data_IF_486814115628
#
_entry.id   IF_486814115628
#
_cell.length_a   1.000
_cell.length_b   1.000
_cell.length_c   1.000
_cell.angle_alpha   90.00
_cell.angle_beta   90.00
_cell.angle_gamma   90.00
#
_symmetry.space_group_name_H-M   'P 1'
#
loop_
_entity.id
_entity.type
_entity.pdbx_description
1 polymer ?
#
# COMPACT_ATOMS: atom_id res chain seq x y z
N UNK A 1 -0.02 -23.96 2.37
CA UNK A 1 -1.78 -23.41 2.29
C UNK A 1 -2.26 -22.44 2.09
N UNK A 2 -3.26 -22.54 0.88
CA UNK A 2 -3.82 -21.41 -0.24
C UNK A 2 -4.22 -20.14 1.12
N UNK A 3 -3.98 -19.12 1.00
CA UNK A 3 -4.21 -17.45 1.58
C UNK A 3 -5.96 -17.73 1.38
N UNK A 4 -6.32 -17.94 2.83
CA UNK A 4 -7.22 -17.83 2.80
C UNK A 4 -7.42 -16.08 3.28
N UNK A 5 -8.20 -15.71 1.98
CA UNK A 5 -8.53 -14.10 2.03
C UNK A 5 -9.04 -13.84 3.16
N UNK A 6 -8.85 -12.21 4.18
CA UNK A 6 -8.92 -12.41 5.38
C UNK A 6 -10.53 -12.46 5.59
N UNK A 7 -11.33 -12.13 4.39
CA UNK A 7 -12.69 -12.40 4.92
C UNK A 7 -13.25 -13.68 5.39
N UNK A 8 -13.15 -14.40 4.43
CA UNK A 8 -13.27 -15.94 4.04
C UNK A 8 -12.62 -16.59 6.43
N UNK A 9 -11.36 -16.41 6.14
CA UNK A 9 -11.01 -16.40 7.91
C UNK A 9 -11.86 -15.68 8.85
N UNK A 10 -12.26 -14.40 8.88
CA UNK A 10 -13.11 -14.04 9.54
C UNK A 10 -14.41 -14.54 9.56
N UNK A 11 -15.17 -15.32 8.14
CA UNK A 11 -16.31 -15.73 8.46
C UNK A 11 -16.45 -16.95 8.82
N UNK A 12 -14.80 -17.62 9.14
CA UNK A 12 -15.00 -19.01 9.54
C UNK A 12 -14.24 -19.06 10.79
N UNK A 13 -13.43 -17.92 11.18
CA UNK A 13 -13.16 -17.91 12.64
C UNK A 13 -13.79 -19.01 14.06
N UNK A 14 -14.78 -18.72 13.58
CA UNK A 14 -15.36 -19.56 14.94
C UNK A 14 -15.56 -21.32 14.52
N UNK A 15 -15.06 -21.84 13.10
CA UNK A 15 -15.14 -23.08 13.27
C UNK A 15 -13.69 -23.56 13.37
N UNK A 16 -12.71 -22.38 13.53
CA UNK A 16 -11.06 -23.05 13.70
C UNK A 16 -10.40 -23.25 14.94
N UNK A 17 -9.99 -24.37 15.00
CA UNK A 17 -9.50 -25.12 16.37
C UNK A 17 -8.88 -23.97 17.39
N UNK A 18 -8.66 -24.50 18.38
CA UNK A 18 -8.56 -23.31 19.65
C UNK A 18 -6.82 -23.09 19.70
N UNK A 19 -6.18 -23.99 19.05
CA UNK A 19 -4.40 -23.89 19.34
C UNK A 19 -4.66 -23.45 17.93
N UNK A 20 -5.18 -23.45 16.63
CA UNK A 20 -5.10 -22.45 14.89
C UNK A 20 -5.40 -20.85 15.59
N UNK A 21 -6.33 -20.80 16.59
CA UNK A 21 -6.95 -19.23 16.73
C UNK A 21 -5.24 -18.47 17.51
N UNK A 22 -5.12 -19.29 18.56
CA UNK A 22 -3.56 -18.66 18.87
C UNK A 22 -2.52 -17.91 18.34
N UNK A 23 -2.00 -18.99 17.23
CA UNK A 23 -1.32 -19.26 16.21
C UNK A 23 -1.67 -18.07 15.18
N UNK A 24 -2.82 -17.71 14.79
CA UNK A 24 -3.11 -16.82 13.86
C UNK A 24 -2.76 -15.66 14.52
N UNK A 25 -3.60 -16.13 15.99
CA UNK A 25 -3.44 -13.82 16.43
C UNK A 25 -2.03 -13.81 16.52
N UNK A 26 -1.00 -14.40 16.82
CA UNK A 26 -0.16 -14.10 17.05
C UNK A 26 0.64 -13.71 16.02
N UNK A 27 0.20 -13.87 14.32
CA UNK A 27 1.25 -13.28 13.80
C UNK A 27 -0.11 -12.38 13.25
N UNK A 28 -0.84 -12.25 13.44
CA UNK A 28 -2.03 -10.66 12.81
C UNK A 28 -1.63 -9.79 13.79
N UNK A 29 -0.92 -9.93 15.21
CA UNK A 29 0.01 -8.54 16.20
C UNK A 29 1.12 -8.41 15.40
N UNK A 30 1.54 -9.43 14.90
CA UNK A 30 3.04 -9.16 14.40
C UNK A 30 3.08 -8.27 13.13
N UNK A 31 2.36 -9.10 12.06
CA UNK A 31 1.98 -8.19 11.06
C UNK A 31 1.14 -6.90 11.48
N UNK A 32 0.48 -6.58 12.27
CA UNK A 32 -0.32 -5.48 12.61
C UNK A 32 0.69 -4.38 13.21
N UNK A 33 2.20 -4.75 13.78
CA UNK A 33 3.10 -4.05 14.82
C UNK A 33 3.81 -3.45 13.28
N UNK A 34 4.20 -4.46 12.21
CA UNK A 34 5.06 -4.15 11.24
C UNK A 34 4.36 -3.41 10.28
N UNK A 35 3.32 -3.39 9.81
CA UNK A 35 2.33 -2.48 9.28
C UNK A 35 2.38 -0.75 9.91
N UNK A 36 2.05 -0.54 11.37
CA UNK A 36 2.26 0.09 11.88
C UNK A 36 3.47 0.87 11.94
N UNK A 37 4.72 0.35 11.67
CA UNK A 37 5.44 0.68 11.68
C UNK A 37 6.55 1.38 10.47
N UNK A 38 5.71 0.58 9.28
CA UNK A 38 6.00 0.49 8.33
C UNK A 38 5.01 2.08 7.94
N UNK A 39 3.91 2.51 7.91
CA UNK A 39 2.68 3.88 7.87
C UNK A 39 3.61 4.73 8.86
N UNK A 40 4.29 4.77 10.02
CA UNK A 40 4.68 5.93 10.62
C UNK A 40 6.07 6.11 10.08
N UNK A 41 6.59 5.38 9.60
CA UNK A 41 7.77 5.17 8.83
C UNK A 41 7.75 6.60 7.70
N UNK A 42 6.64 6.56 6.92
CA UNK A 42 6.18 6.64 5.53
C UNK A 42 6.09 7.83 5.84
N UNK A 43 5.44 8.29 6.65
CA UNK A 43 4.66 10.05 7.05
C UNK A 43 5.93 11.13 7.25
N UNK A 44 6.93 10.13 8.00
CA UNK A 44 8.30 11.41 7.65
C UNK A 44 8.71 11.53 6.45
N UNK A 45 8.12 11.49 5.40
CA UNK A 45 8.39 11.57 3.71
C UNK A 45 7.52 12.61 2.96
N UNK A 46 6.21 12.01 3.70
CA UNK A 46 5.20 12.70 3.42
C UNK A 46 3.85 12.45 3.12
N UNK A 47 2.82 12.57 2.86
CA UNK A 47 1.65 12.10 3.05
C UNK A 47 1.44 10.75 2.24
N UNK A 48 0.84 10.01 3.22
CA UNK A 48 0.83 8.37 2.98
C UNK A 48 -1.18 8.21 2.85
N UNK A 49 -0.97 7.60 1.78
CA UNK A 49 -2.42 7.29 0.83
C UNK A 49 -2.22 5.98 0.44
N UNK A 50 -3.43 4.82 1.35
CA UNK A 50 -3.49 3.40 0.93
C UNK A 50 -4.81 3.34 -0.36
N UNK A 51 -4.17 2.99 -1.02
CA UNK A 51 -5.42 2.59 -2.34
C UNK A 51 -5.32 1.13 -2.61
N UNK A 52 -6.70 0.69 -2.48
CA UNK A 52 -7.25 -0.65 -2.88
C UNK A 52 -8.38 -1.09 -3.81
N UNK A 53 -8.10 -1.92 -4.39
CA UNK A 53 -8.80 -2.81 -5.46
C UNK A 53 -10.01 -3.55 -4.74
N UNK A 54 -9.94 -3.53 -3.38
CA UNK A 54 -10.87 -4.14 -2.56
C UNK A 54 -12.49 -3.18 -2.39
N UNK A 55 -13.16 -3.50 -2.32
CA UNK A 55 -14.50 -2.28 -1.50
C UNK A 55 -13.82 -1.68 -0.40
N UNK A 56 -14.75 -0.85 0.15
CA UNK A 56 -14.74 0.43 1.39
C UNK A 56 -14.88 -1.18 2.27
N UNK A 57 -15.26 -1.51 2.49
CA UNK A 57 -15.68 -2.57 3.52
C UNK A 57 -14.49 -3.25 4.25
N UNK A 58 -13.35 -3.94 2.90
CA UNK A 58 -12.30 -4.32 3.67
C UNK A 58 -11.54 -4.59 4.07
N UNK A 59 -11.21 -3.13 4.05
CA UNK A 59 -10.30 -2.68 5.17
C UNK A 59 -10.83 -2.59 6.84
N UNK A 60 -11.44 -2.48 6.63
CA UNK A 60 -12.56 -2.30 8.33
C UNK A 60 -12.42 -3.65 9.03
N UNK A 61 -13.30 -4.78 8.14
CA UNK A 61 -13.09 -5.96 8.43
C UNK A 61 -11.52 -6.85 8.61
N UNK A 62 -10.80 -6.70 7.90
CA UNK A 62 -9.34 -7.00 8.04
C UNK A 62 -9.08 -6.62 9.90
N UNK A 63 -9.53 -4.95 9.42
CA UNK A 63 -9.01 -4.68 11.22
C UNK A 63 -9.56 -5.84 12.19
N UNK A 64 -10.47 -6.28 12.16
CA UNK A 64 -11.32 -6.92 13.33
C UNK A 64 -9.99 -8.14 13.69
N UNK A 65 -9.28 -8.22 13.12
CA UNK A 65 -8.66 -9.06 13.13
C UNK A 65 -6.47 -8.67 13.41
N UNK A 66 -7.28 -7.41 13.19
CA UNK A 66 -5.97 -6.34 13.59
C UNK A 66 -6.29 -4.94 14.29
N UNK A 67 -6.83 -5.16 15.48
CA UNK A 67 -7.66 -3.74 16.15
C UNK A 67 -6.11 -2.67 16.31
N UNK A 68 -5.13 -3.26 16.49
CA UNK A 68 -4.18 -2.08 16.76
C UNK A 68 -3.28 -1.33 15.71
N UNK A 69 -4.07 -1.37 14.23
CA UNK A 69 -4.12 -1.13 13.21
C UNK A 69 -4.96 0.32 13.14
N UNK A 70 -5.86 0.11 13.82
CA UNK A 70 -6.80 1.37 14.11
C UNK A 70 -6.17 2.79 13.93
N UNK A 71 -5.65 2.79 15.08
CA UNK A 71 -5.44 4.17 15.31
C UNK A 71 -4.55 5.04 14.67
N UNK A 72 -3.32 4.11 14.01
CA UNK A 72 -3.02 4.86 12.67
C UNK A 72 -3.47 4.75 11.20
N UNK A 73 -4.17 3.70 11.11
CA UNK A 73 -4.99 4.04 9.65
C UNK A 73 -6.38 5.43 9.76
N UNK A 74 -6.94 5.63 10.92
CA UNK A 74 -7.15 7.14 11.04
C UNK A 74 -6.43 8.13 11.05
N UNK A 75 -5.04 8.03 10.59
CA UNK A 75 -4.42 9.17 10.56
C UNK A 75 -4.04 9.16 8.73
N UNK A 76 -4.47 8.01 7.93
CA UNK A 76 -3.93 8.58 6.65
C UNK A 76 -5.35 8.67 5.45
N UNK A 77 -5.40 8.38 4.57
CA UNK A 77 -6.21 8.33 3.65
C UNK A 77 -6.28 7.09 2.88
N UNK A 78 -7.70 6.27 2.90
CA UNK A 78 -7.96 4.82 2.75
C UNK A 78 -9.05 5.33 1.63
N UNK A 79 -8.46 4.78 -0.12
CA UNK A 79 -9.07 4.79 -1.15
C UNK A 79 -9.89 3.49 -1.87
N UNK A 80 -10.94 3.00 -1.61
CA UNK A 80 -11.31 1.82 -2.73
C UNK A 80 -11.67 2.78 -4.04
N UNK A 81 -10.46 2.29 -5.16
CA UNK A 81 -10.58 2.99 -6.06
C UNK A 81 -11.48 1.86 -7.23
N UNK A 82 -11.81 0.57 -6.87
CA UNK A 82 -12.97 -0.50 -7.21
C UNK A 82 -14.16 0.29 -7.33
N UNK A 83 -15.07 0.71 -5.56
CA UNK A 83 -16.18 1.51 -5.63
C UNK A 83 -16.43 2.54 -6.48
N UNK A 84 -15.32 3.67 -6.56
CA UNK A 84 -15.08 4.57 -7.46
C UNK A 84 -15.28 4.35 -8.80
N UNK A 85 -14.16 3.46 -9.28
CA UNK A 85 -14.29 3.58 -10.36
C UNK A 85 -14.54 2.30 -11.56
N UNK A 86 -15.35 1.27 -10.80
CA UNK A 86 -15.66 0.21 -11.37
C UNK A 86 -16.91 0.34 -12.61
N UNK A 87 -17.74 1.23 -12.98
CA UNK A 87 -18.55 1.85 -13.25
C UNK A 87 -18.15 2.39 -14.52
N UNK A 88 -16.92 2.60 -14.44
CA UNK A 88 -15.74 3.45 -15.71
C UNK A 88 -15.40 2.48 -16.60
N UNK A 89 -14.74 1.65 -15.79
CA UNK A 89 -13.94 0.10 -16.37
C UNK A 89 -14.14 -1.12 -15.99
N UNK A 90 -14.50 -2.27 -16.35
CA UNK A 90 -14.32 -3.55 -16.08
C UNK A 90 -12.96 -3.85 -15.68
N UNK A 91 -11.83 -3.37 -15.96
CA UNK A 91 -10.45 -3.24 -15.87
C UNK A 91 -10.18 -3.10 -14.35
N UNK A 92 -9.51 -4.42 -13.22
CA UNK A 92 -9.31 -3.76 -12.05
C UNK A 92 -7.82 -2.75 -12.14
N UNK A 93 -6.96 -2.88 -13.52
CA UNK A 93 -5.48 -2.14 -13.44
C UNK A 93 -5.93 -0.09 -13.55
N UNK A 94 -7.06 -0.60 -14.31
CA UNK A 94 -7.44 0.75 -14.98
C UNK A 94 -7.96 1.42 -13.44
N UNK A 95 -8.68 0.98 -12.43
CA UNK A 95 -9.49 1.49 -11.14
C UNK A 95 -8.07 2.05 -10.49
N UNK A 96 -6.84 1.56 -10.12
CA UNK A 96 -5.90 2.10 -10.15
C UNK A 96 -5.40 3.39 -10.47
N UNK A 97 -5.38 3.56 -11.71
CA UNK A 97 -5.04 4.67 -12.87
C UNK A 97 -5.52 5.35 -12.37
N UNK A 98 -7.11 5.32 -12.69
CA UNK A 98 -7.65 6.40 -12.50
C UNK A 98 -7.49 7.29 -11.13
N UNK A 99 -7.54 6.54 -10.37
CA UNK A 99 -7.06 6.63 -8.97
C UNK A 99 -6.10 7.61 -8.57
N UNK A 100 -4.67 7.02 -9.11
CA UNK A 100 -3.74 8.29 -8.94
C UNK A 100 -4.01 9.27 -9.63
N UNK A 101 -4.19 9.02 -10.82
CA UNK A 101 -4.37 10.55 -11.56
C UNK A 101 -5.38 11.76 -11.23
N UNK A 102 -6.73 11.16 -10.30
CA UNK A 102 -6.90 12.03 -9.57
C UNK A 102 -6.48 12.97 -8.50
N UNK A 103 -5.45 12.04 -7.84
CA UNK A 103 -5.38 12.06 -6.56
C UNK A 103 -3.77 13.15 -7.18
N UNK A 104 -2.96 12.67 -7.94
CA UNK A 104 -1.89 13.76 -8.44
C UNK A 104 -2.41 14.77 -9.06
N UNK A 105 -3.43 15.46 -9.61
CA UNK A 105 -4.03 16.14 -10.22
C UNK A 105 -4.92 16.77 -9.28
N UNK A 106 -5.23 16.59 -8.53
CA UNK A 106 -5.40 17.18 -6.90
C UNK A 106 -4.32 18.04 -5.89
N UNK A 107 -3.35 16.83 -6.08
CA UNK A 107 -1.64 17.41 -5.26
C UNK A 107 -1.18 18.63 -6.21
N UNK A 108 -1.59 18.54 -7.20
CA UNK A 108 -0.54 19.87 -8.13
C UNK A 108 -1.30 20.84 -7.99
N UNK A 109 -2.91 20.87 -8.16
CA UNK A 109 -3.55 22.30 -7.71
C UNK A 109 -3.37 22.71 -6.08
N UNK A 110 -3.28 22.08 -5.46
CA UNK A 110 -2.88 22.48 -4.11
C UNK A 110 -2.06 22.98 -3.87
N UNK A 111 -0.54 22.11 -4.54
CA UNK A 111 0.87 22.62 -3.93
C UNK A 111 1.69 23.27 -5.31
N UNK A 112 2.28 24.30 -5.22
CA UNK A 112 3.15 24.45 -6.46
C UNK A 112 4.84 24.11 -6.02
N UNK A 113 5.05 23.24 -5.06
CA UNK A 113 6.35 22.48 -5.40
C UNK A 113 6.40 21.96 -7.19
N UNK A 114 7.61 22.14 -7.67
CA UNK A 114 7.68 21.96 -9.16
C UNK A 114 8.32 20.32 -9.14
N UNK A 115 9.07 19.55 -7.72
CA UNK A 115 9.41 18.70 -7.73
C UNK A 115 8.51 17.59 -6.97
N UNK A 116 8.15 16.65 -7.51
CA UNK A 116 7.29 15.60 -6.81
C UNK A 116 7.85 14.21 -7.23
N UNK A 117 8.36 13.94 -5.81
CA UNK A 117 8.54 12.37 -5.53
C UNK A 117 7.48 11.40 -4.95
N UNK A 118 7.67 10.82 -5.75
CA UNK A 118 6.08 9.27 -5.76
C UNK A 118 6.81 8.17 -5.31
N UNK A 119 6.84 7.41 -3.91
CA UNK A 119 6.79 6.17 -3.26
C UNK A 119 5.73 5.49 -3.46
N UNK A 120 5.69 4.64 -4.24
CA UNK A 120 4.60 3.30 -4.64
C UNK A 120 5.18 1.61 -3.75
N UNK A 121 3.87 1.50 -2.64
CA UNK A 121 4.35 0.06 -2.27
C UNK A 121 3.04 -0.35 -2.89
N UNK A 122 3.41 -1.76 -3.29
CA UNK A 122 2.33 -3.11 -3.63
C UNK A 122 2.82 -4.37 -4.17
N UNK A 123 2.37 -4.84 -4.76
CA UNK A 123 2.30 -6.34 -4.62
C UNK A 123 2.11 -7.07 -6.14
N UNK A 124 1.15 -6.37 -7.15
CA UNK A 124 0.70 -5.94 -8.28
C UNK A 124 1.63 -5.29 -9.05
N UNK A 125 1.15 -5.33 -10.50
CA UNK A 125 1.35 -4.71 -11.81
C UNK A 125 0.87 -3.54 -11.87
N UNK A 126 -0.47 -3.51 -11.62
CA UNK A 126 -1.52 -2.39 -11.12
C UNK A 126 -0.79 -1.49 -10.86
N UNK A 127 -0.09 -1.15 -9.50
CA UNK A 127 0.49 0.21 -9.10
C UNK A 127 1.86 0.40 -9.66
N UNK A 128 2.41 -0.76 -10.20
CA UNK A 128 3.78 -0.47 -11.19
C UNK A 128 3.04 0.86 -12.57
N UNK A 129 2.32 0.31 -13.11
CA UNK A 129 1.78 1.12 -14.26
C UNK A 129 0.86 2.56 -14.02
N UNK A 130 0.26 2.14 -12.96
CA UNK A 130 -0.08 4.03 -12.42
C UNK A 130 1.01 4.31 -12.05
N UNK A 131 2.15 3.90 -11.07
CA UNK A 131 2.39 5.20 -10.74
C UNK A 131 3.65 5.90 -12.27
N UNK A 132 3.91 4.73 -12.89
CA UNK A 132 4.64 5.33 -14.38
C UNK A 132 3.21 6.58 -15.44
N UNK A 133 2.11 5.78 -14.75
CA UNK A 133 1.38 7.07 -15.77
C UNK A 133 0.74 7.95 -15.30
N UNK A 134 1.21 8.40 -13.86
CA UNK A 134 1.51 9.45 -13.05
C UNK A 134 2.27 10.53 -13.09
N UNK A 135 3.34 9.64 -13.66
CA UNK A 135 4.54 10.59 -13.67
C UNK A 135 4.71 11.08 -14.83
N UNK A 136 4.45 10.36 -15.80
CA UNK A 136 4.15 11.05 -17.32
C UNK A 136 3.22 12.28 -17.25
N UNK A 137 2.33 12.13 -17.02
CA UNK A 137 1.61 13.25 -16.30
C UNK A 137 2.13 14.48 -15.98
N UNK A 138 3.06 14.03 -14.81
CA UNK A 138 3.63 15.38 -14.19
C UNK A 138 4.85 16.25 -14.79
N UNK A 139 5.27 15.20 -15.74
CA UNK A 139 6.34 15.57 -16.70
C UNK A 139 6.13 16.17 -18.02
N UNK A 140 4.68 15.63 -18.00
CA UNK A 140 3.74 16.64 -19.28
C UNK A 140 3.86 18.48 -18.96
N UNK A 141 3.40 18.75 -17.67
CA UNK A 141 3.35 19.72 -17.36
C UNK A 141 4.80 20.90 -17.45
N UNK A 142 4.94 22.43 -18.06
CA UNK A 142 6.12 22.98 -17.90
C UNK A 142 6.18 23.02 -16.44
N UNK A 143 7.47 22.85 -16.52
CA UNK A 143 8.25 23.00 -14.69
C UNK A 143 8.31 22.26 -13.61
N UNK A 144 7.45 20.93 -13.81
CA UNK A 144 6.96 19.95 -13.21
C UNK A 144 7.95 19.16 -13.39
N UNK A 145 8.35 18.03 -12.55
CA UNK A 145 9.57 16.77 -12.34
C UNK A 145 9.46 16.22 -11.84
N UNK A 146 8.38 14.86 -12.28
CA UNK A 146 8.17 13.67 -11.04
C UNK A 146 9.65 12.55 -10.85
N UNK A 147 10.01 12.37 -9.68
CA UNK A 147 10.36 11.14 -9.52
C UNK A 147 10.15 10.03 -8.53
N UNK A 148 10.33 8.56 -9.48
CA UNK A 148 9.03 7.67 -8.92
C UNK A 148 10.24 6.32 -8.59
N UNK A 149 9.77 6.34 -7.33
CA UNK A 149 10.66 4.65 -6.64
C UNK A 149 9.46 3.83 -5.89
N UNK A 150 10.05 2.73 -6.64
CA UNK A 150 8.49 1.49 -6.53
C UNK A 150 8.98 0.20 -5.44
N UNK A 151 8.04 -0.19 -4.94
CA UNK A 151 8.71 -1.58 -3.87
C UNK A 151 7.72 -2.55 -4.35
N UNK A 152 7.98 -3.29 -4.90
CA UNK A 152 7.41 -4.42 -5.12
C UNK A 152 7.42 -5.44 -4.04
N UNK A 153 6.18 -6.06 -3.47
CA UNK A 153 5.99 -7.50 -2.79
C UNK A 153 5.82 -8.40 -3.59
N UNK A 154 6.42 -9.86 -2.70
CA UNK A 154 6.21 -10.98 -3.63
C UNK A 154 4.15 -11.45 -3.86
N UNK A 155 4.20 -11.31 -4.92
CA UNK A 155 2.78 -11.70 -5.14
C UNK A 155 2.48 -13.25 -4.63
N UNK A 156 1.00 -13.06 -3.49
CA UNK A 156 0.44 -14.09 -2.66
C UNK A 156 1.19 -14.63 -1.70
N UNK A 157 2.19 -13.56 -1.05
CA UNK A 157 2.87 -13.99 -0.08
C UNK A 157 2.39 -15.02 1.05
N UNK A 158 2.93 -15.73 1.87
CA UNK A 158 2.28 -16.50 2.97
C UNK A 158 2.52 -15.36 4.34
N UNK A 159 2.10 -15.53 5.36
CA UNK A 159 2.07 -14.79 6.07
C UNK A 159 3.22 -14.47 7.24
N UNK A 160 4.18 -15.19 6.87
CA UNK A 160 5.66 -15.00 7.38
C UNK A 160 6.41 -13.96 6.48
N UNK A 161 6.16 -14.63 5.10
CA UNK A 161 6.82 -13.91 3.95
C UNK A 161 6.55 -12.25 4.01
N UNK A 162 4.92 -12.23 3.97
CA UNK A 162 4.39 -10.64 4.02
C UNK A 162 4.76 -10.16 5.07
N UNK A 163 5.47 -10.36 6.93
CA UNK A 163 5.62 -10.01 7.68
C UNK A 163 7.00 -9.46 7.49
N UNK A 164 7.59 -10.20 6.75
CA UNK A 164 9.40 -10.10 6.70
C UNK A 164 9.74 -8.99 5.68
N UNK A 165 8.41 -9.22 4.75
CA UNK A 165 8.26 -8.23 3.74
C UNK A 165 8.39 -6.58 4.12
N UNK A 166 6.92 -6.46 4.85
CA UNK A 166 6.94 -5.34 5.51
C UNK A 166 7.65 -4.58 6.75
N UNK A 167 8.71 -5.54 7.45
CA UNK A 167 9.78 -5.20 8.12
C UNK A 167 10.58 -4.66 7.61
N UNK A 168 11.14 -5.10 6.72
CA UNK A 168 12.13 -4.96 5.65
C UNK A 168 12.12 -3.55 4.78
N UNK A 169 10.58 -3.20 4.21
CA UNK A 169 10.28 -2.40 3.84
C UNK A 169 10.77 -1.15 4.64
N UNK A 170 9.85 -1.00 6.27
CA UNK A 170 9.72 -0.50 7.00
C UNK A 170 11.12 -0.18 7.43
N UNK A 171 12.42 -0.75 7.26
CA UNK A 171 13.31 -0.52 8.03
C UNK A 171 14.30 0.17 6.91
N UNK A 172 14.09 0.07 5.72
CA UNK A 172 14.63 0.74 4.68
C UNK A 172 14.04 2.39 4.43
N UNK A 173 13.03 2.26 5.09
CA UNK A 173 12.15 3.64 5.18
C UNK A 173 13.12 4.39 6.27
N UNK A 174 13.10 4.09 7.70
CA UNK A 174 13.75 3.96 8.64
C UNK A 174 14.94 4.45 8.45
N UNK A 175 16.16 4.01 7.71
CA UNK A 175 17.32 3.94 7.97
C UNK A 175 18.19 4.69 6.36
N UNK A 176 17.45 4.57 5.26
CA UNK A 176 17.76 5.22 4.39
C UNK A 176 17.19 5.91 3.90
N UNK A 177 17.13 7.36 4.58
CA UNK A 177 15.98 8.74 4.13
C UNK A 177 16.85 9.42 3.03
N UNK A 178 18.12 9.64 2.87
CA UNK A 178 18.58 10.38 2.06
C UNK A 178 18.76 9.77 0.90
N UNK A 179 19.15 8.38 0.90
CA UNK A 179 19.26 7.64 -0.56
C UNK A 179 17.81 7.29 -1.10
N UNK A 180 16.59 7.35 -0.15
CA UNK A 180 15.13 7.02 -0.78
C UNK A 180 14.85 8.51 -1.74
N UNK A 181 15.40 9.52 -0.78
CA UNK A 181 15.49 10.92 -1.68
C UNK A 181 15.88 11.01 -2.96
N UNK A 182 17.10 10.53 -3.29
CA UNK A 182 18.61 10.68 -4.09
C UNK A 182 18.71 9.34 -5.18
N UNK A 183 18.36 8.66 -5.01
CA UNK A 183 18.72 7.27 -5.80
C UNK A 183 17.13 7.02 -6.55
N UNK A 184 17.10 7.37 -7.76
CA UNK A 184 15.68 6.78 -8.25
C UNK A 184 15.45 5.16 -9.19
N UNK A 185 16.51 4.23 -9.10
CA UNK A 185 16.34 3.26 -8.97
C UNK A 185 14.97 2.04 -8.59
N UNK A 186 14.03 1.57 -9.19
CA UNK A 186 13.02 0.50 -8.55
C UNK A 186 13.63 -0.42 -7.79
N UNK A 187 12.94 -0.39 -6.86
CA UNK A 187 13.47 -1.92 -5.79
C UNK A 187 12.36 -3.12 -6.03
N UNK A 188 12.54 -4.15 -6.35
CA UNK A 188 11.93 -5.44 -5.92
C UNK A 188 12.04 -6.17 -4.83
N UNK A 189 11.59 -5.96 -3.69
CA UNK A 189 11.19 -6.76 -2.27
C UNK A 189 11.58 -8.09 -2.83
N UNK A 190 10.98 -8.87 -3.95
CA UNK A 190 11.18 -10.64 -4.01
C UNK A 190 12.73 -10.69 -3.78
N UNK A 191 13.37 -10.33 -4.58
CA UNK A 191 14.63 -10.36 -5.11
C UNK A 191 16.10 -10.05 -3.94
N UNK A 192 15.08 -9.68 -2.74
CA UNK A 192 16.20 -9.00 -1.48
C UNK A 192 16.17 -10.09 -0.34
#
# INVERSE_FOLDING_TARGET
MPWLAPINLIKNIENISKDIKIVLKYYFVQLANQIKYLILNAQRYGEVIIITNSDTGWIKDTCKLMPELLPVLDTIKIISSRDKWKNKSKIPGDWKKFEFEEIIKTFIKSNKNKIIKLICIGDSNDEHTAILHVASIINSIVGYTAYTKQFKFKFKSDAIELINQVNKMANILYYNKDKLITNLSSYNLSLL
#
